data_IF_275958163840
#
_entry.id   IF_275958163840
#
_cell.length_a   1.000
_cell.length_b   1.000
_cell.length_c   1.000
_cell.angle_alpha   90.00
_cell.angle_beta   90.00
_cell.angle_gamma   90.00
#
_symmetry.space_group_name_H-M   'P 1'
#
loop_
_entity.id
_entity.type
_entity.pdbx_description
1 polymer ?
#
# COMPACT_ATOMS: atom_id res chain seq x y z
N UNK A 1 8.33 17.66 23.18
CA UNK A 1 7.91 17.20 22.00
C UNK A 1 6.45 17.54 21.27
N UNK A 2 7.04 18.28 20.45
CA UNK A 2 6.33 19.26 19.49
C UNK A 2 5.30 18.27 18.54
N UNK A 3 4.15 18.25 19.06
CA UNK A 3 2.87 17.88 17.95
C UNK A 3 2.94 18.42 16.37
N UNK A 4 3.71 17.34 15.71
CA UNK A 4 4.11 17.77 14.04
C UNK A 4 2.78 17.54 13.86
N UNK A 5 1.44 17.98 14.45
CA UNK A 5 0.58 17.77 13.44
C UNK A 5 -0.02 18.54 11.83
N UNK A 6 -0.20 17.67 11.09
CA UNK A 6 -0.50 18.40 9.56
C UNK A 6 -1.32 19.42 9.53
N UNK A 7 -1.55 20.18 10.38
CA UNK A 7 -2.58 21.42 9.90
C UNK A 7 -2.06 21.99 8.29
N UNK A 8 -0.97 22.19 8.37
CA UNK A 8 -0.82 22.92 6.71
C UNK A 8 -1.27 21.62 5.46
N UNK A 9 -1.31 20.85 5.28
CA UNK A 9 -1.61 19.71 4.21
C UNK A 9 -2.41 20.49 3.60
N UNK A 10 -3.34 21.52 4.21
CA UNK A 10 -4.73 21.41 3.56
C UNK A 10 -4.86 23.29 2.45
N UNK A 11 -3.39 23.60 2.47
CA UNK A 11 -2.94 24.37 2.00
C UNK A 11 -2.24 24.17 0.63
N UNK A 12 -2.22 22.59 0.05
CA UNK A 12 -1.90 22.57 -1.62
C UNK A 12 -3.09 22.13 -1.86
N UNK A 13 -4.02 23.28 -2.53
CA UNK A 13 -4.98 23.65 -3.23
C UNK A 13 -4.04 24.07 -4.61
N UNK A 14 -4.60 23.34 -5.86
CA UNK A 14 -4.61 24.32 -7.05
C UNK A 14 -5.65 25.22 -7.45
N UNK A 15 -6.23 26.52 -7.50
CA UNK A 15 -7.39 27.07 -8.17
C UNK A 15 -7.67 26.24 -9.57
N UNK A 16 -9.46 26.46 -9.45
CA UNK A 16 -10.11 26.19 -10.57
C UNK A 16 -9.38 25.65 -11.69
N UNK A 17 -9.59 24.76 -12.72
CA UNK A 17 -9.91 24.77 -14.51
C UNK A 17 -10.45 23.27 -14.85
N UNK A 18 -11.68 23.41 -14.24
CA UNK A 18 -12.67 22.68 -15.16
C UNK A 18 -12.15 22.86 -16.74
N UNK A 19 -11.94 21.70 -17.73
CA UNK A 19 -12.73 21.53 -18.50
C UNK A 19 -11.65 20.20 -19.33
N UNK A 20 -13.23 19.22 -19.79
CA UNK A 20 -12.75 18.39 -20.71
C UNK A 20 -13.84 17.89 -21.40
N UNK A 21 -13.21 18.25 -22.59
CA UNK A 21 -13.91 17.37 -23.69
C UNK A 21 -13.44 16.28 -24.47
N UNK A 22 -13.91 15.51 -25.70
CA UNK A 22 -14.64 14.09 -25.39
C UNK A 22 -14.06 13.42 -26.25
N UNK A 23 -14.76 12.05 -26.20
CA UNK A 23 -14.52 10.71 -27.22
C UNK A 23 -14.68 11.38 -28.22
N UNK A 24 -13.76 10.25 -29.40
CA UNK A 24 -13.96 10.48 -30.52
C UNK A 24 -13.54 9.39 -31.52
N UNK A 25 -14.20 8.35 -31.75
CA UNK A 25 -13.73 6.90 -32.44
C UNK A 25 -13.45 7.24 -33.75
N UNK A 26 -12.65 5.86 -33.86
CA UNK A 26 -12.54 4.66 -35.14
C UNK A 26 -12.04 4.46 -35.78
N UNK A 27 -11.79 2.76 -36.41
CA UNK A 27 -10.99 2.69 -37.97
C UNK A 27 -9.58 2.25 -37.76
N UNK A 28 -8.81 1.38 -38.43
CA UNK A 28 -9.77 -0.06 -38.63
C UNK A 28 -8.21 -1.11 -39.05
N UNK A 29 -8.46 -2.49 -39.52
CA UNK A 29 -7.95 -3.40 -39.88
C UNK A 29 -6.42 -3.68 -39.85
N UNK A 30 -6.25 -4.98 -39.86
CA UNK A 30 -4.88 -5.69 -40.09
C UNK A 30 -4.96 -6.95 -39.43
N UNK A 31 -5.64 -7.89 -40.42
CA UNK A 31 -5.46 -9.66 -40.57
C UNK A 31 -3.81 -9.88 -41.03
N UNK A 32 -3.69 -10.91 -40.24
CA UNK A 32 -3.02 -12.35 -40.36
C UNK A 32 -2.12 -12.36 -39.34
N UNK A 33 -1.74 -13.47 -38.87
CA UNK A 33 -1.19 -14.89 -39.06
C UNK A 33 -0.97 -16.11 -38.48
N UNK A 34 -0.89 -16.99 -38.37
CA UNK A 34 -0.99 -18.34 -37.33
C UNK A 34 0.17 -18.33 -36.93
N UNK A 35 0.01 -18.70 -35.34
CA UNK A 35 1.43 -18.72 -34.48
C UNK A 35 0.69 -19.83 -33.26
N UNK A 36 0.93 -20.65 -33.59
CA UNK A 36 0.66 -22.08 -32.29
C UNK A 36 1.69 -21.53 -31.36
N UNK A 37 1.18 -21.45 -30.11
CA UNK A 37 2.43 -21.53 -29.11
C UNK A 37 2.76 -22.67 -28.76
N UNK A 38 3.96 -22.81 -28.74
CA UNK A 38 5.41 -24.23 -28.49
C UNK A 38 4.62 -23.93 -26.74
N UNK A 39 4.46 -25.63 -26.87
CA UNK A 39 4.23 -26.13 -25.42
C UNK A 39 6.16 -26.34 -24.55
N UNK A 40 6.55 -25.64 -23.70
CA UNK A 40 7.71 -26.03 -23.06
C UNK A 40 7.45 -26.80 -22.45
N UNK A 41 7.67 -28.07 -22.22
CA UNK A 41 7.15 -28.81 -20.99
C UNK A 41 8.37 -29.02 -20.38
N UNK A 42 8.24 -28.30 -19.09
CA UNK A 42 9.84 -28.10 -17.89
C UNK A 42 9.50 -29.34 -17.16
N UNK A 43 9.73 -30.70 -16.98
CA UNK A 43 9.56 -31.49 -16.25
C UNK A 43 10.84 -31.26 -14.84
N UNK A 44 10.17 -30.83 -14.01
CA UNK A 44 11.29 -30.47 -12.68
C UNK A 44 11.19 -32.13 -11.97
N UNK A 45 12.26 -32.27 -11.75
CA UNK A 45 12.87 -34.12 -11.19
C UNK A 45 12.11 -33.56 -9.66
N UNK A 46 11.57 -33.18 -8.87
CA UNK A 46 11.17 -33.30 -7.30
C UNK A 46 12.09 -34.56 -6.65
N UNK A 47 13.31 -34.16 -6.45
CA UNK A 47 14.59 -34.54 -5.61
C UNK A 47 13.59 -34.33 -3.55
N UNK A 48 13.53 -35.61 -3.22
CA UNK A 48 13.37 -35.45 -1.89
C UNK A 48 14.53 -35.42 -1.16
N UNK A 49 14.18 -34.21 -0.32
CA UNK A 49 15.08 -33.68 1.07
C UNK A 49 14.64 -33.35 1.90
N UNK A 50 14.05 -34.49 3.18
CA UNK A 50 13.48 -34.01 4.36
C UNK A 50 13.99 -32.81 5.18
N UNK A 51 13.72 -32.01 5.48
CA UNK A 51 13.56 -31.13 6.74
C UNK A 51 12.84 -31.42 8.19
N UNK A 52 12.16 -32.00 9.22
CA UNK A 52 11.41 -32.01 10.27
C UNK A 52 11.37 -30.69 10.56
N UNK A 53 10.48 -30.01 10.88
CA UNK A 53 9.96 -29.78 12.14
C UNK A 53 9.89 -28.41 12.65
N UNK A 54 8.94 -27.32 11.75
CA UNK A 54 7.90 -26.45 13.32
C UNK A 54 6.41 -26.70 13.12
N UNK A 55 5.82 -27.48 13.60
CA UNK A 55 4.25 -27.70 13.21
C UNK A 55 3.91 -26.36 13.89
N UNK A 56 2.88 -25.17 12.95
CA UNK A 56 1.91 -24.23 13.44
C UNK A 56 1.62 -23.48 12.02
N UNK A 57 0.06 -23.82 11.65
CA UNK A 57 -0.61 -23.52 10.53
C UNK A 57 -0.25 -21.38 10.01
N UNK A 58 0.98 -21.79 9.11
CA UNK A 58 0.77 -20.37 8.19
C UNK A 58 0.71 -20.12 7.51
N UNK A 59 -0.83 -20.81 6.80
CA UNK A 59 -1.09 -21.45 5.01
C UNK A 59 -1.86 -20.20 4.59
N UNK A 60 -2.70 -19.46 5.51
CA UNK A 60 -4.16 -18.50 4.83
C UNK A 60 -3.41 -16.83 5.56
N UNK A 61 -3.08 -16.16 4.82
CA UNK A 61 -3.35 -14.60 4.93
C UNK A 61 -4.36 -14.04 4.53
N UNK A 62 -5.55 -13.68 5.28
CA UNK A 62 -6.74 -13.29 4.73
C UNK A 62 -7.06 -11.84 5.47
N UNK A 63 -6.10 -10.98 6.04
CA UNK A 63 -6.11 -9.34 6.60
C UNK A 63 -4.67 -9.28 6.94
N UNK A 64 -4.77 -8.19 6.82
CA UNK A 64 -3.47 -7.44 5.82
C UNK A 64 -4.11 -5.55 6.68
N UNK A 65 -2.89 -5.36 7.33
CA UNK A 65 -3.20 -4.42 8.11
C UNK A 65 -1.76 -3.61 7.31
N UNK A 66 -2.07 -2.20 6.94
CA UNK A 66 -1.17 -1.29 7.08
C UNK A 66 -0.67 0.39 7.90
N UNK A 67 0.50 0.25 8.50
CA UNK A 67 0.48 0.98 9.40
C UNK A 67 1.58 2.45 9.51
N UNK A 68 1.56 3.29 9.44
CA UNK A 68 1.99 4.89 9.47
C UNK A 68 1.69 5.30 10.93
N UNK A 69 2.44 6.75 10.77
CA UNK A 69 2.15 7.90 12.10
C UNK A 69 0.67 8.06 12.16
N UNK A 70 0.23 9.05 10.78
CA UNK A 70 -1.26 9.53 11.10
C UNK A 70 -2.48 8.92 10.45
N UNK A 71 -1.99 8.07 9.73
CA UNK A 71 -3.24 7.09 9.18
C UNK A 71 -4.33 7.79 7.95
N UNK A 72 -3.29 9.16 7.30
CA UNK A 72 -3.88 9.40 6.02
C UNK A 72 -3.05 9.84 5.18
N UNK A 73 -2.07 9.26 4.81
CA UNK A 73 -1.03 9.17 3.81
C UNK A 73 -0.80 7.62 3.71
N UNK A 74 1.08 7.40 4.03
CA UNK A 74 1.55 6.15 3.60
C UNK A 74 0.58 4.94 3.57
N UNK A 75 0.03 4.46 5.03
CA UNK A 75 -0.62 3.69 4.93
C UNK A 75 -1.94 3.25 3.85
N UNK A 76 -2.81 4.87 4.44
CA UNK A 76 -4.15 4.62 3.07
C UNK A 76 -3.61 4.59 1.77
N UNK A 77 -2.46 5.29 0.92
CA UNK A 77 -2.50 4.91 -0.09
C UNK A 77 -1.86 3.38 -0.37
N UNK A 78 -1.58 2.67 0.69
CA UNK A 78 -1.09 1.34 0.35
C UNK A 78 -2.20 0.42 0.51
N UNK A 79 -3.18 0.94 1.48
CA UNK A 79 -4.29 -0.31 1.07
C UNK A 79 -5.46 0.21 0.14
N UNK A 80 -5.34 1.25 -0.26
CA UNK A 80 -6.32 1.63 -1.37
C UNK A 80 -6.16 1.38 -2.53
N UNK A 81 -4.47 1.66 -2.71
CA UNK A 81 -3.44 0.63 -4.16
C UNK A 81 -3.93 -0.77 -3.63
N UNK A 82 -4.08 -1.36 -2.72
CA UNK A 82 -4.24 -3.13 -2.78
C UNK A 82 -5.39 -3.11 -2.71
N UNK A 83 -6.80 -2.82 -2.52
CA UNK A 83 -8.24 -2.96 -2.55
C UNK A 83 -8.13 -2.55 -4.19
N UNK A 84 -7.62 -1.59 -5.02
CA UNK A 84 -7.75 -1.20 -6.25
C UNK A 84 -7.40 -2.16 -7.45
N UNK A 85 -6.57 -3.40 -6.74
CA UNK A 85 -5.76 -3.68 -7.74
C UNK A 85 -6.44 -5.28 -7.33
N UNK A 86 -6.72 -5.85 -6.32
CA UNK A 86 -7.34 -6.89 -5.42
C UNK A 86 -8.71 -7.53 -5.87
N UNK A 87 -9.38 -6.09 -6.52
CA UNK A 87 -10.86 -5.95 -6.66
C UNK A 87 -12.50 -6.37 -5.56
N UNK A 88 -13.48 -6.52 -5.95
CA UNK A 88 -14.35 -6.25 -4.91
C UNK A 88 -14.35 -7.45 -4.41
N UNK A 89 -14.38 -8.48 -5.36
CA UNK A 89 -14.42 -10.12 -4.81
C UNK A 89 -13.47 -10.89 -4.08
N UNK A 90 -12.40 -9.72 -3.69
CA UNK A 90 -11.37 -10.66 -3.00
C UNK A 90 -11.84 -11.03 -1.89
N UNK A 91 -11.23 -12.04 -1.25
CA UNK A 91 -11.09 -12.41 -0.16
C UNK A 91 -10.22 -11.81 1.03
N UNK A 92 -9.08 -11.10 0.46
CA UNK A 92 -8.72 -10.30 1.61
C UNK A 92 -9.19 -9.08 2.24
N UNK A 93 -9.13 -9.22 3.70
CA UNK A 93 -9.41 -7.58 4.27
C UNK A 93 -8.33 -7.09 4.66
N UNK A 94 -8.41 -5.97 3.45
CA UNK A 94 -7.87 -4.89 3.67
C UNK A 94 -8.02 -3.79 4.56
N UNK A 95 -7.19 -3.29 5.35
CA UNK A 95 -7.06 -1.84 5.98
C UNK A 95 -5.55 -0.98 6.42
N UNK A 96 -5.96 -0.41 6.93
CA UNK A 96 -4.83 1.06 7.91
C UNK A 96 -4.83 0.97 8.96
N UNK A 97 -4.21 1.41 9.79
CA UNK A 97 -4.21 2.11 11.03
C UNK A 97 -2.44 3.41 11.00
N UNK A 98 -2.71 3.56 12.44
CA UNK A 98 -1.64 4.84 12.64
C UNK A 98 -1.17 4.84 13.90
N UNK A 99 0.08 5.16 14.68
CA UNK A 99 0.44 4.78 15.58
C UNK A 99 0.19 6.32 16.53
N UNK A 100 0.09 6.78 15.80
CA UNK A 100 -0.68 8.60 16.71
C UNK A 100 -1.51 8.32 16.07
N UNK A 101 -2.42 8.80 14.82
CA UNK A 101 -3.48 9.10 14.29
C UNK A 101 -4.40 9.76 15.15
N UNK A 102 -3.76 10.77 15.42
CA UNK A 102 -4.49 11.86 16.04
C UNK A 102 -5.95 12.57 15.09
N UNK A 103 -7.02 13.44 15.26
CA UNK A 103 -7.91 13.38 14.60
C UNK A 103 -7.80 14.71 13.47
N UNK A 104 -7.85 14.37 12.64
CA UNK A 104 -7.18 15.47 11.63
C UNK A 104 -8.30 15.24 9.96
N UNK A 105 -7.98 16.29 9.33
CA UNK A 105 -9.09 16.34 7.88
C UNK A 105 -8.06 15.46 6.76
N UNK A 106 -8.38 14.99 6.31
CA UNK A 106 -8.08 13.62 4.82
C UNK A 106 -7.61 14.40 3.95
N UNK A 107 -6.29 14.80 3.55
CA UNK A 107 -5.73 15.64 2.85
C UNK A 107 -6.21 15.78 1.85
N UNK A 108 -6.43 16.81 0.61
CA UNK A 108 -7.27 17.18 -0.42
C UNK A 108 -5.82 16.42 -1.67
N UNK A 109 -4.88 16.55 -1.36
CA UNK A 109 -4.05 15.97 -2.58
C UNK A 109 -3.80 14.58 -2.59
N UNK A 110 -3.73 13.89 -1.69
CA UNK A 110 -3.88 12.41 -1.74
C UNK A 110 -5.16 12.02 -2.31
N UNK A 111 -6.35 12.38 -1.83
CA UNK A 111 -7.52 12.26 -2.24
C UNK A 111 -7.67 12.59 -3.83
N UNK A 112 -6.95 13.56 -4.13
CA UNK A 112 -7.21 13.31 -5.72
C UNK A 112 -6.66 12.74 -6.25
N UNK A 113 -4.73 12.66 -5.97
CA UNK A 113 -3.87 11.39 -6.38
C UNK A 113 -4.38 10.08 -6.05
N UNK A 114 -5.90 9.31 -5.78
CA UNK A 114 -5.62 8.46 -5.86
C UNK A 114 -7.10 8.16 -6.41
N UNK A 115 -8.29 9.19 -6.89
CA UNK A 115 -8.99 9.18 -7.59
C UNK A 115 -8.58 9.27 -9.06
N UNK A 116 -7.50 10.02 -9.57
CA UNK A 116 -6.88 10.09 -10.97
C UNK A 116 -6.44 8.59 -10.84
N UNK A 117 -6.25 7.77 -9.91
CA UNK A 117 -5.63 6.59 -10.15
C UNK A 117 -6.65 5.33 -9.78
N UNK A 118 -8.06 5.97 -10.19
CA UNK A 118 -9.59 5.13 -9.78
C UNK A 118 -9.77 4.35 -8.74
N UNK A 119 -9.17 5.19 -7.25
CA UNK A 119 -9.45 4.54 -6.36
C UNK A 119 -10.21 5.78 -4.81
N UNK A 120 -11.39 5.37 -4.77
CA UNK A 120 -12.03 6.54 -4.44
C UNK A 120 -11.88 6.41 -2.43
N UNK A 121 -10.82 7.15 -1.75
CA UNK A 121 -10.99 6.93 -0.23
C UNK A 121 -11.87 7.85 0.72
N UNK A 122 -12.99 7.83 -0.14
CA UNK A 122 -14.03 8.70 0.58
C UNK A 122 -14.32 8.00 1.67
N UNK A 123 -14.53 6.16 1.57
CA UNK A 123 -14.80 5.67 2.90
C UNK A 123 -13.64 5.62 4.01
N UNK A 124 -12.61 6.25 4.05
CA UNK A 124 -12.03 5.99 4.89
C UNK A 124 -12.08 6.53 5.97
N UNK A 125 -11.77 6.28 7.24
CA UNK A 125 -11.51 6.46 8.38
C UNK A 125 -10.72 6.81 8.98
N UNK A 126 -9.86 7.52 9.82
CA UNK A 126 -8.78 7.94 10.25
C UNK A 126 -8.83 6.85 11.48
N UNK A 127 -7.99 5.93 12.05
CA UNK A 127 -7.92 5.02 12.66
C UNK A 127 -6.49 4.73 13.76
N UNK A 128 -6.75 4.52 14.41
CA UNK A 128 -5.29 4.30 16.11
C UNK A 128 -5.28 3.06 15.79
N UNK A 129 -3.69 2.41 15.75
CA UNK A 129 -3.28 1.23 15.96
C UNK A 129 -3.47 0.73 17.12
N UNK A 130 -4.16 -0.37 17.34
CA UNK A 130 -4.63 -1.31 18.92
C UNK A 130 -3.88 -2.26 19.04
N UNK A 131 -3.68 -2.79 19.99
CA UNK A 131 -3.12 -4.53 20.35
C UNK A 131 -4.13 -5.28 19.67
N UNK A 132 -5.57 -4.96 19.72
CA UNK A 132 -6.43 -6.09 19.01
C UNK A 132 -6.57 -6.23 17.51
N UNK A 133 -6.20 -4.58 16.66
CA UNK A 133 -5.73 -4.97 15.62
C UNK A 133 -4.52 -5.67 15.16
N UNK A 134 -3.69 -5.45 15.89
CA UNK A 134 -2.24 -6.00 15.92
C UNK A 134 -2.85 -7.07 16.36
N UNK A 135 -3.18 -7.78 16.77
CA UNK A 135 -3.33 -9.37 16.97
C UNK A 135 -4.23 -10.23 15.96
N UNK A 136 -5.41 -9.76 15.66
CA UNK A 136 -6.39 -10.45 14.77
C UNK A 136 -6.04 -10.07 13.01
N UNK A 137 -4.89 -9.02 12.67
CA UNK A 137 -4.14 -8.95 11.39
C UNK A 137 -3.51 -10.34 11.31
N UNK A 138 -3.34 -11.09 10.18
CA UNK A 138 -2.15 -11.79 9.63
C UNK A 138 -1.29 -11.63 9.49
N UNK A 139 -1.50 -9.99 8.23
CA UNK A 139 -0.17 -9.74 7.99
C UNK A 139 -0.27 -8.22 8.15
N UNK A 140 0.85 -7.92 9.34
CA UNK A 140 0.77 -6.26 9.45
C UNK A 140 2.29 -6.10 8.88
N UNK A 141 2.49 -4.41 8.27
CA UNK A 141 3.21 -3.88 7.45
C UNK A 141 3.18 -2.96 7.48
N UNK A 142 4.44 -2.58 8.50
CA UNK A 142 5.37 -0.74 8.93
C UNK A 142 5.24 -0.19 7.07
N UNK A 143 5.36 1.28 7.31
CA UNK A 143 5.35 1.74 6.29
C UNK A 143 7.24 2.26 6.73
N UNK A 144 7.66 2.26 7.80
CA UNK A 144 9.04 3.07 8.34
C UNK A 144 9.02 2.31 9.17
N UNK A 145 10.50 2.46 9.67
CA UNK A 145 11.50 1.86 10.67
C UNK A 145 10.90 2.25 12.24
N UNK A 146 10.63 3.17 12.14
CA UNK A 146 9.80 3.69 13.35
C UNK A 146 8.74 3.48 13.84
N UNK A 147 7.37 2.93 13.40
CA UNK A 147 6.19 2.39 12.86
C UNK A 147 6.71 0.29 13.55
N UNK A 148 7.39 -0.39 12.31
CA UNK A 148 8.00 -1.12 13.09
C UNK A 148 8.23 -1.24 14.51
N UNK A 149 9.14 -0.49 14.90
CA UNK A 149 9.56 -0.49 16.50
C UNK A 149 8.94 -0.19 17.18
N UNK A 150 7.59 0.63 16.85
CA UNK A 150 6.28 0.82 17.83
C UNK A 150 6.03 -0.48 17.84
N UNK A 151 5.50 -0.84 17.15
CA UNK A 151 4.85 -2.55 16.73
C UNK A 151 5.48 -3.30 18.03
N UNK A 152 7.12 -3.34 17.69
CA UNK A 152 7.53 -4.22 18.17
C UNK A 152 7.35 -4.33 20.15
N UNK A 153 8.04 -2.65 19.95
CA UNK A 153 7.58 -2.21 21.63
C UNK A 153 6.42 -2.50 22.33
N UNK A 154 5.70 -1.84 21.78
CA UNK A 154 4.05 -2.05 22.18
C UNK A 154 3.25 -3.54 22.00
N UNK A 155 3.73 -4.12 21.14
CA UNK A 155 2.95 -5.30 20.87
C UNK A 155 4.01 -6.36 20.71
N UNK A 156 5.05 -6.70 20.76
CA UNK A 156 6.07 -7.94 20.83
C UNK A 156 5.80 -8.37 20.04
N UNK A 157 5.36 -7.92 18.52
CA UNK A 157 5.06 -8.47 17.05
C UNK A 157 6.12 -8.29 16.42
N UNK A 158 6.69 -8.71 15.54
CA UNK A 158 7.82 -8.77 14.29
C UNK A 158 6.86 -8.21 13.19
N UNK A 159 7.69 -7.41 12.18
CA UNK A 159 6.48 -6.99 11.22
C UNK A 159 7.65 -6.65 10.01
N UNK A 160 6.92 -6.91 9.12
CA UNK A 160 7.78 -6.42 7.71
C UNK A 160 7.70 -4.75 7.27
N UNK A 161 8.74 -4.28 6.49
CA UNK A 161 8.10 -3.24 6.13
C UNK A 161 8.07 -3.18 4.71
N UNK A 162 7.30 -2.21 4.40
CA UNK A 162 6.67 -2.24 2.78
C UNK A 162 7.60 -2.91 1.83
N UNK A 163 8.41 -2.31 1.64
CA UNK A 163 10.06 -2.55 0.84
C UNK A 163 9.98 -3.70 0.82
N UNK A 164 10.34 -4.20 1.89
CA UNK A 164 10.59 -5.72 2.72
C UNK A 164 9.72 -6.85 1.81
N UNK A 165 8.67 -6.31 1.90
CA UNK A 165 7.45 -6.92 1.38
C UNK A 165 7.33 -7.15 -0.18
N UNK A 166 7.32 -6.30 -0.65
CA UNK A 166 7.34 -6.04 -2.26
C UNK A 166 8.15 -6.53 -2.64
N UNK A 167 10.02 -6.06 -2.45
CA UNK A 167 11.38 -6.21 -3.30
C UNK A 167 12.59 -7.17 -2.04
N UNK A 168 11.65 -7.44 -0.70
CA UNK A 168 12.76 -7.90 -0.30
C UNK A 168 13.84 -6.93 0.19
N UNK A 169 13.50 -5.70 0.48
CA UNK A 169 14.47 -5.17 0.78
C UNK A 169 14.40 -4.03 1.89
N UNK A 170 15.29 -4.31 2.89
CA UNK A 170 14.78 -3.59 4.44
C UNK A 170 14.78 -1.81 4.45
N UNK A 171 14.18 -1.55 3.65
CA UNK A 171 13.81 0.18 3.38
C UNK A 171 12.74 0.86 3.55
N UNK A 172 13.02 1.62 4.49
CA UNK A 172 11.80 2.50 4.51
C UNK A 172 11.13 3.17 3.73
N UNK A 173 9.57 3.73 3.74
CA UNK A 173 8.87 4.40 3.20
C UNK A 173 8.76 6.34 3.56
N UNK A 174 9.96 6.81 3.30
CA UNK A 174 10.24 8.20 3.96
C UNK A 174 8.84 8.94 4.01
N UNK A 175 8.58 9.46 5.12
CA UNK A 175 7.18 10.56 5.14
C UNK A 175 8.11 11.77 4.52
N UNK A 176 7.08 12.78 4.65
CA UNK A 176 7.61 14.20 3.96
C UNK A 176 8.98 15.17 4.95
N UNK A 177 8.60 14.72 6.37
CA UNK A 177 9.15 15.84 7.42
C UNK A 177 10.82 14.82 7.66
N UNK A 178 10.70 13.63 6.91
CA UNK A 178 12.21 12.18 6.94
C UNK A 178 13.04 12.84 5.68
N UNK A 179 12.16 12.73 4.72
CA UNK A 179 12.94 13.38 3.17
C UNK A 179 12.76 14.65 2.92
N UNK A 180 12.51 15.49 3.10
CA UNK A 180 12.46 16.83 2.54
C UNK A 180 12.81 17.86 3.68
N UNK A 181 14.26 18.40 3.29
CA UNK A 181 14.30 19.20 4.62
C UNK A 181 13.55 21.08 4.67
N UNK A 182 13.02 21.49 5.36
CA UNK A 182 12.46 22.88 5.55
C UNK A 182 10.91 22.53 5.08
N UNK A 183 10.77 21.06 4.87
CA UNK A 183 9.73 20.69 4.30
C UNK A 183 8.07 22.26 4.27
N UNK A 184 8.28 22.59 5.72
CA UNK A 184 7.08 23.25 6.43
C UNK A 184 7.03 24.89 5.68
N UNK A 185 8.81 25.03 4.74
CA UNK A 185 8.59 26.24 3.90
C UNK A 185 8.60 25.74 2.19
N UNK A 186 9.72 24.37 2.11
CA UNK A 186 9.61 23.93 0.74
C UNK A 186 8.27 23.62 0.48
N UNK A 187 7.14 24.03 0.28
CA UNK A 187 5.86 23.04 -0.24
C UNK A 187 5.88 22.29 -1.48
N UNK A 188 6.63 22.92 -2.44
CA UNK A 188 6.86 22.40 -4.07
C UNK A 188 7.41 21.25 -3.49
N UNK A 189 8.79 20.83 -3.02
CA UNK A 189 8.85 19.52 -2.57
C UNK A 189 8.93 18.61 -2.01
N UNK A 190 7.67 19.20 -0.69
CA UNK A 190 6.77 18.55 -0.19
C UNK A 190 5.50 18.20 -1.02
N UNK A 191 4.80 18.87 -1.80
CA UNK A 191 3.78 18.38 -2.52
C UNK A 191 4.44 17.20 -3.39
N UNK A 192 5.87 17.88 -4.33
CA UNK A 192 6.25 16.87 -4.93
C UNK A 192 6.70 15.12 -4.28
N UNK A 193 7.34 15.07 -3.28
CA UNK A 193 7.53 13.95 -2.77
C UNK A 193 6.20 13.18 -2.09
N UNK A 194 4.81 13.71 -1.83
CA UNK A 194 3.97 13.28 -1.74
C UNK A 194 3.38 12.48 -2.40
N UNK A 195 3.41 13.13 -4.36
CA UNK A 195 2.98 12.58 -5.44
C UNK A 195 4.10 11.43 -5.54
N UNK A 196 5.79 11.77 -5.26
CA UNK A 196 6.39 10.33 -6.19
C UNK A 196 6.33 9.55 -4.89
N UNK A 197 5.87 9.55 -3.72
CA UNK A 197 5.26 8.23 -2.85
C UNK A 197 4.24 7.99 -2.85
N UNK A 198 2.96 8.73 -3.61
CA UNK A 198 1.87 7.99 -4.08
C UNK A 198 2.39 6.90 -5.15
N UNK A 199 2.52 7.41 -6.19
CA UNK A 199 3.19 6.99 -7.48
C UNK A 199 3.76 5.75 -7.07
N UNK A 200 4.86 5.82 -6.21
CA UNK A 200 6.08 4.87 -6.12
C UNK A 200 5.05 3.26 -5.36
N UNK A 201 4.10 3.53 -4.41
CA UNK A 201 3.52 2.89 -3.78
C UNK A 201 2.14 2.26 -4.88
N UNK A 202 1.77 2.77 -5.35
CA UNK A 202 0.74 2.24 -6.61
C UNK A 202 1.35 0.97 -7.73
N UNK A 203 3.01 1.80 -8.23
CA UNK A 203 3.48 0.47 -8.94
C UNK A 203 4.04 0.10 -8.05
N UNK A 204 4.11 -0.29 -6.87
CA UNK A 204 4.97 -1.57 -5.92
C UNK A 204 4.08 -2.40 -5.99
N UNK A 205 2.42 -2.34 -5.85
CA UNK A 205 1.43 -2.80 -5.82
C UNK A 205 1.13 -4.34 -6.68
N UNK A 206 1.69 -4.71 -7.36
CA UNK A 206 1.87 -5.74 -8.67
C UNK A 206 3.22 -6.72 -7.65
N UNK A 207 4.26 -6.03 -7.06
CA UNK A 207 5.09 -6.78 -6.36
C UNK A 207 4.44 -7.67 -4.71
N UNK A 208 3.95 -6.66 -4.36
CA UNK A 208 3.23 -6.76 -2.93
C UNK A 208 2.14 -8.12 -3.15
N UNK A 209 1.66 -7.87 -4.47
CA UNK A 209 0.76 -9.20 -4.67
C UNK A 209 1.24 -10.56 -5.06
N UNK A 210 2.38 -10.25 -5.76
CA UNK A 210 2.60 -11.34 -6.09
C UNK A 210 4.22 -12.42 -5.24
N UNK A 211 3.65 -11.88 -3.61
CA UNK A 211 4.11 -11.86 -2.56
C UNK A 211 3.39 -12.36 -1.33
N UNK A 212 1.72 -12.10 -1.63
CA UNK A 212 0.71 -12.74 -0.84
C UNK A 212 0.96 -13.93 -0.84
N UNK A 213 0.81 -14.52 0.45
CA UNK A 213 0.52 -15.92 0.61
C UNK A 213 -0.93 -16.09 0.60
N UNK A 214 -0.98 -17.01 -0.78
CA UNK A 214 -2.41 -17.41 -1.25
C UNK A 214 -3.50 -18.06 -0.07
N UNK A 215 -4.47 -17.40 -0.27
CA UNK A 215 -5.75 -17.81 0.61
C UNK A 215 -6.22 -19.24 -0.24
N UNK A 216 -6.13 -20.59 0.30
CA UNK A 216 -7.24 -21.61 0.02
C UNK A 216 -8.64 -21.10 -0.34
N UNK A 217 -8.69 -21.28 -1.65
CA UNK A 217 -10.13 -21.25 -2.07
C UNK A 217 -10.83 -22.43 -1.36
N UNK A 218 -11.82 -21.65 -0.54
CA UNK A 218 -12.73 -21.39 0.51
C UNK A 218 -12.75 -23.41 1.13
N UNK A 219 -12.91 -23.63 2.01
CA UNK A 219 -13.08 -24.88 2.95
C UNK A 219 -14.27 -24.52 3.24
#
# INVERSE_FOLDING_TARGET
MRTITCVFMMSLLPPESLLLPPLGASHARGMSDEGKPLRISIQIKMGESSVRGVGGVLDTVSSILFVCTGNVFRSVVAEYALKARLGPESPYVVGSAGIEALPQPFPPLIRHRLLEKGSDPSPHVQRRLTRELVEETDLVVAMGLNHREFIRRHFGREVLLFNQMCFQKEEPILDVHEAVPQWNVNLGAARDHILSIIDYIWEAMPAFLARLPLVPPDQ
#
